data_IF_620742521465
#
_entry.id   IF_620742521465
#
_cell.length_a   1.000
_cell.length_b   1.000
_cell.length_c   1.000
_cell.angle_alpha   90.00
_cell.angle_beta   90.00
_cell.angle_gamma   90.00
#
_symmetry.space_group_name_H-M   'P 1'
#
loop_
_entity.id
_entity.type
_entity.pdbx_description
1 polymer ?
#
# COMPACT_ATOMS: atom_id res chain seq x y z
N UNK A 1 -44.92 -48.82 -30.75
CA UNK A 1 -44.22 -47.88 -31.20
C UNK A 1 -44.19 -47.00 -29.87
N UNK A 2 -42.68 -47.11 -29.20
CA UNK A 2 -42.64 -45.96 -27.97
C UNK A 2 -41.43 -45.29 -28.22
N UNK A 3 -41.78 -43.63 -28.06
CA UNK A 3 -40.32 -43.28 -28.47
C UNK A 3 -39.92 -42.63 -27.04
N UNK A 4 -38.77 -43.04 -26.79
CA UNK A 4 -38.25 -42.52 -25.28
C UNK A 4 -37.45 -41.43 -25.94
N UNK A 5 -38.01 -40.39 -25.28
CA UNK A 5 -37.73 -39.04 -24.89
C UNK A 5 -36.07 -39.19 -24.08
N UNK A 6 -34.96 -39.02 -24.22
CA UNK A 6 -33.80 -38.87 -23.64
C UNK A 6 -33.97 -37.30 -23.61
N UNK A 7 -34.06 -36.91 -22.05
CA UNK A 7 -33.73 -35.62 -21.27
C UNK A 7 -32.34 -35.45 -21.39
N UNK A 8 -31.31 -35.03 -22.56
CA UNK A 8 -30.00 -34.07 -22.06
C UNK A 8 -29.81 -33.39 -20.68
N UNK A 9 -29.84 -33.43 -19.67
CA UNK A 9 -29.33 -32.86 -18.37
C UNK A 9 -28.33 -32.12 -18.67
N UNK A 10 -27.88 -30.85 -19.59
CA UNK A 10 -27.20 -29.82 -19.53
C UNK A 10 -26.52 -29.51 -17.77
N UNK A 11 -25.59 -30.62 -16.95
CA UNK A 11 -25.32 -29.82 -16.11
C UNK A 11 -24.56 -28.62 -16.29
N UNK A 12 -24.74 -27.45 -16.20
CA UNK A 12 -24.17 -26.24 -16.32
C UNK A 12 -22.86 -26.43 -15.43
N UNK A 13 -21.43 -26.91 -15.24
CA UNK A 13 -20.17 -26.64 -14.66
C UNK A 13 -19.91 -25.22 -13.72
N UNK A 14 -20.13 -25.06 -13.09
CA UNK A 14 -19.73 -23.61 -12.41
C UNK A 14 -18.59 -23.47 -12.92
N UNK A 15 -18.63 -22.63 -13.60
CA UNK A 15 -17.20 -21.68 -14.13
C UNK A 15 -16.40 -21.84 -13.46
N UNK A 16 -15.51 -22.49 -12.74
CA UNK A 16 -14.49 -22.10 -11.74
C UNK A 16 -13.41 -20.62 -12.08
N UNK A 17 -14.29 -19.66 -11.50
CA UNK A 17 -13.69 -17.92 -11.11
C UNK A 17 -12.69 -17.85 -10.89
N UNK A 18 -11.68 -18.01 -11.26
CA UNK A 18 -10.18 -17.86 -11.13
C UNK A 18 -10.08 -16.67 -9.46
N UNK A 19 -9.73 -16.96 -8.25
CA UNK A 19 -9.30 -16.48 -7.77
C UNK A 19 -8.73 -14.69 -7.98
N UNK A 20 -9.69 -14.03 -7.43
CA UNK A 20 -9.01 -12.40 -7.70
C UNK A 20 -8.04 -12.11 -6.78
N UNK A 21 -7.31 -11.23 -7.69
CA UNK A 21 -6.12 -10.71 -6.74
C UNK A 21 -6.57 -10.34 -5.66
N UNK A 22 -7.58 -9.58 -5.49
CA UNK A 22 -7.82 -8.87 -4.23
C UNK A 22 -8.84 -10.08 -3.18
N UNK A 23 -9.12 -11.80 -3.20
CA UNK A 23 -9.46 -12.15 -2.49
C UNK A 23 -8.60 -12.38 -1.49
N UNK A 24 -6.77 -12.48 -1.88
CA UNK A 24 -5.62 -12.44 -0.90
C UNK A 24 -4.92 -11.32 -1.05
N UNK A 25 -5.11 -10.48 -1.71
CA UNK A 25 -4.44 -9.13 -1.62
C UNK A 25 -5.51 -7.87 -0.74
N UNK A 26 -6.18 -8.15 0.53
CA UNK A 26 -7.67 -7.30 0.63
C UNK A 26 -6.46 -6.17 1.92
N UNK A 27 -6.97 -5.48 1.84
CA UNK A 27 -7.01 -4.28 3.28
C UNK A 27 -6.36 -3.07 2.55
N UNK A 28 -4.87 -2.58 3.00
CA UNK A 28 -3.95 -1.54 2.94
C UNK A 28 -3.91 -1.31 0.96
N UNK A 29 -3.74 -2.15 0.59
CA UNK A 29 -3.21 -2.22 -1.15
C UNK A 29 -4.05 -2.27 -1.45
N UNK A 30 -5.56 -2.84 -1.28
CA UNK A 30 -6.63 -2.74 -2.47
C UNK A 30 -7.41 -1.39 -2.38
N UNK A 31 -7.30 -0.79 -0.65
CA UNK A 31 -7.84 0.41 -0.32
C UNK A 31 -7.27 1.45 -0.65
N UNK A 32 -6.04 1.33 -1.32
CA UNK A 32 -4.76 2.62 -1.68
C UNK A 32 -5.12 2.29 -3.40
N UNK A 33 -5.26 0.97 -3.65
CA UNK A 33 -5.78 1.20 -5.57
C UNK A 33 -6.84 1.88 -5.55
N UNK A 34 -8.12 1.47 -4.80
CA UNK A 34 -9.71 1.73 -5.03
C UNK A 34 -9.67 3.08 -5.02
N UNK A 35 -8.76 4.36 -4.28
CA UNK A 35 -8.91 5.51 -3.95
C UNK A 35 -8.12 6.04 -5.38
N UNK A 36 -7.43 5.55 -6.01
CA UNK A 36 -6.70 6.06 -7.51
C UNK A 36 -7.32 6.39 -8.11
N UNK A 37 -6.93 7.40 -9.21
CA UNK A 37 -7.90 7.57 -10.36
C UNK A 37 -8.23 6.35 -11.01
N UNK A 38 -7.18 5.40 -11.35
CA UNK A 38 -7.32 4.06 -11.97
C UNK A 38 -8.89 3.34 -11.37
N UNK A 39 -8.04 2.93 -9.76
CA UNK A 39 -9.59 2.11 -9.27
C UNK A 39 -10.67 3.07 -9.31
N UNK A 40 -10.79 3.92 -9.85
CA UNK A 40 -12.15 4.62 -9.64
C UNK A 40 -13.02 4.74 -10.98
N UNK A 41 -12.03 4.59 -12.15
CA UNK A 41 -12.47 4.49 -13.61
C UNK A 41 -12.74 2.91 -13.57
N UNK A 42 -12.05 2.05 -12.97
CA UNK A 42 -11.73 0.33 -13.38
C UNK A 42 -13.20 0.13 -12.26
N UNK A 43 -14.07 0.84 -11.41
CA UNK A 43 -14.98 0.73 -10.41
C UNK A 43 -16.11 1.16 -11.54
N UNK A 44 -16.20 2.47 -12.82
CA UNK A 44 -17.31 3.03 -13.16
C UNK A 44 -17.33 2.38 -14.43
N UNK A 45 -16.61 1.58 -14.74
CA UNK A 45 -16.04 0.75 -15.83
C UNK A 45 -16.70 -0.96 -15.68
N UNK A 46 -17.14 -1.05 -14.45
CA UNK A 46 -17.23 -2.25 -13.92
C UNK A 46 -18.45 -2.97 -15.09
N UNK A 47 -18.13 -4.18 -15.47
CA UNK A 47 -19.05 -4.97 -16.82
C UNK A 47 -19.50 -4.04 -17.63
N UNK A 48 -17.82 -3.81 -18.70
CA UNK A 48 -17.76 -3.16 -19.93
C UNK A 48 -17.01 -4.02 -20.14
N UNK A 49 -16.82 -4.79 -21.67
CA UNK A 49 -15.63 -5.83 -22.22
C UNK A 49 -14.84 -5.06 -22.58
N UNK A 50 -14.50 -3.71 -22.44
CA UNK A 50 -13.10 -2.92 -22.87
C UNK A 50 -13.22 -1.69 -21.65
N UNK A 51 -11.82 -2.05 -21.21
CA UNK A 51 -11.41 -1.14 -19.67
C UNK A 51 -10.63 -0.35 -19.63
N UNK A 52 -10.42 0.71 -19.75
CA UNK A 52 -9.24 2.11 -19.84
C UNK A 52 -8.21 2.32 -19.52
N UNK A 53 -8.48 1.12 -18.23
CA UNK A 53 -7.63 1.60 -16.75
C UNK A 53 -7.10 -0.01 -16.94
N UNK A 54 -5.79 -0.70 -16.47
CA UNK A 54 -5.22 -1.58 -16.04
C UNK A 54 -5.84 -1.76 -14.44
N UNK A 55 -6.06 -3.00 -14.40
CA UNK A 55 -6.20 -3.71 -13.43
C UNK A 55 -5.09 -4.02 -12.34
N UNK A 56 -5.13 -4.61 -11.48
CA UNK A 56 -3.82 -5.29 -10.70
C UNK A 56 -2.44 -5.63 -11.30
N UNK A 57 -3.07 -6.64 -12.22
CA UNK A 57 -2.35 -7.58 -13.20
C UNK A 57 -1.90 -6.31 -14.24
N UNK A 58 -2.48 -5.54 -14.84
CA UNK A 58 -2.00 -4.85 -15.89
C UNK A 58 -0.91 -3.93 -15.68
N UNK A 59 -0.48 -3.59 -14.19
CA UNK A 59 0.58 -2.73 -13.62
C UNK A 59 1.64 -3.83 -12.77
N UNK A 60 1.17 -5.00 -12.59
CA UNK A 60 1.76 -5.83 -11.81
C UNK A 60 2.85 -7.33 -12.53
N UNK A 61 2.39 -7.42 -13.57
CA UNK A 61 2.63 -7.80 -15.33
C UNK A 61 3.22 -9.32 -14.59
N UNK A 62 2.65 -9.66 -13.46
CA UNK A 62 2.31 -11.53 -13.19
C UNK A 62 2.27 -12.60 -14.51
N UNK A 63 3.13 -12.94 -14.38
CA UNK A 63 3.08 -13.98 -15.35
C UNK A 63 1.96 -15.37 -14.73
N UNK A 64 0.85 -15.13 -15.18
CA UNK A 64 -0.97 -16.14 -14.59
C UNK A 64 -0.55 -17.13 -14.70
N UNK A 65 0.51 -17.58 -14.90
CA UNK A 65 0.97 -19.39 -14.91
C UNK A 65 1.12 -20.17 -14.18
N UNK A 66 1.67 -19.50 -12.70
CA UNK A 66 1.42 -19.95 -11.12
C UNK A 66 -0.02 -20.11 -10.50
N UNK A 67 -0.59 -20.82 -10.41
CA UNK A 67 -1.63 -20.91 -9.33
C UNK A 67 -1.20 -20.27 -8.16
N UNK A 68 -2.15 -19.49 -7.43
CA UNK A 68 -2.10 -19.18 -6.03
C UNK A 68 -1.99 -20.14 -4.84
N UNK A 69 -1.04 -19.88 -4.26
CA UNK A 69 -0.38 -19.38 -3.57
C UNK A 69 1.05 -19.12 -4.04
N UNK A 70 1.51 -19.21 -5.43
CA UNK A 70 2.65 -19.42 -5.58
C UNK A 70 3.26 -18.48 -6.13
N UNK A 71 2.77 -17.27 -6.77
CA UNK A 71 3.00 -15.77 -7.43
C UNK A 71 3.74 -15.60 -6.84
N UNK A 72 5.45 -16.12 -6.97
CA UNK A 72 6.50 -15.39 -6.04
C UNK A 72 7.13 -14.27 -7.06
N UNK A 73 6.74 -12.67 -5.66
CA UNK A 73 7.45 -11.78 -6.40
C UNK A 73 9.08 -11.54 -6.21
N UNK A 74 9.85 -12.02 -7.07
CA UNK A 74 10.78 -11.61 -7.45
C UNK A 74 11.30 -10.84 -6.23
N UNK A 75 12.37 -10.47 -5.40
CA UNK A 75 12.83 -9.69 -5.00
C UNK A 75 13.78 -8.71 -5.89
N UNK A 76 12.98 -7.59 -6.46
CA UNK A 76 13.86 -6.72 -7.20
C UNK A 76 14.39 -6.02 -6.41
N UNK A 77 15.42 -5.06 -7.17
CA UNK A 77 16.47 -4.17 -6.80
C UNK A 77 15.56 -3.05 -6.52
N UNK A 78 15.73 -1.49 -6.71
CA UNK A 78 14.49 -0.41 -6.29
C UNK A 78 14.59 0.50 -7.83
N UNK A 79 16.15 -0.38 -8.57
CA UNK A 79 16.45 0.45 -10.03
C UNK A 79 15.42 -0.13 -10.65
N UNK A 80 15.48 -1.87 -10.57
CA UNK A 80 14.32 -2.89 -11.80
C UNK A 80 12.97 -2.64 -11.18
N UNK A 81 12.68 -2.28 -9.95
CA UNK A 81 10.91 -2.14 -9.52
C UNK A 81 10.61 -0.35 -10.42
N UNK A 82 11.95 0.17 -10.54
CA UNK A 82 11.52 1.67 -10.85
C UNK A 82 11.10 1.37 -12.71
N UNK A 83 11.93 0.65 -13.04
CA UNK A 83 12.13 0.22 -14.83
C UNK A 83 10.93 -0.46 -14.96
N UNK A 84 10.59 -1.21 -14.52
CA UNK A 84 9.32 -2.11 -14.38
C UNK A 84 7.80 -0.80 -14.19
N UNK A 85 7.90 -0.33 -13.45
CA UNK A 85 6.82 0.54 -12.94
C UNK A 85 6.90 1.65 -14.13
N UNK A 86 7.92 2.31 -14.55
CA UNK A 86 7.99 3.39 -15.87
C UNK A 86 7.68 2.21 -17.58
N UNK A 87 7.63 1.35 -17.66
CA UNK A 87 7.24 0.45 -18.38
C UNK A 87 6.04 -0.02 -18.56
N UNK A 88 5.52 -0.29 -17.48
CA UNK A 88 4.15 -0.21 -16.72
C UNK A 88 3.07 0.93 -17.76
N UNK A 89 3.87 2.02 -16.77
CA UNK A 89 3.30 3.33 -16.89
C UNK A 89 3.00 3.66 -18.27
N UNK A 90 4.40 3.69 -19.16
CA UNK A 90 4.46 4.07 -20.40
C UNK A 90 3.53 3.13 -21.33
N UNK A 91 3.29 1.97 -21.34
CA UNK A 91 2.18 1.76 -22.18
C UNK A 91 1.01 2.63 -22.65
N UNK A 92 0.37 3.55 -21.56
CA UNK A 92 -0.57 4.06 -21.76
C UNK A 92 -0.54 5.95 -21.77
N UNK A 93 0.90 6.11 -21.04
CA UNK A 93 1.01 7.61 -20.81
C UNK A 93 2.14 8.12 -21.32
N UNK A 94 2.48 9.20 -21.65
CA UNK A 94 3.68 9.70 -22.25
C UNK A 94 4.88 9.57 -21.14
N UNK A 95 6.43 9.60 -21.69
CA UNK A 95 7.26 8.97 -21.10
C UNK A 95 7.60 10.42 -19.73
N UNK A 96 7.67 11.74 -20.47
CA UNK A 96 7.30 13.29 -19.60
C UNK A 96 6.63 12.93 -18.58
N UNK A 97 5.24 12.59 -18.42
CA UNK A 97 4.29 12.12 -17.62
C UNK A 97 5.04 11.07 -16.04
N UNK A 98 5.04 9.59 -17.16
CA UNK A 98 5.61 8.93 -16.13
C UNK A 98 6.60 9.25 -15.41
N UNK A 99 8.16 9.63 -16.34
CA UNK A 99 9.12 10.67 -15.33
C UNK A 99 8.52 11.35 -13.72
N UNK A 100 7.66 12.33 -14.38
CA UNK A 100 7.85 13.36 -13.40
C UNK A 100 6.80 12.63 -12.16
N UNK A 101 6.05 11.77 -12.79
CA UNK A 101 5.20 11.02 -11.39
C UNK A 101 5.61 10.74 -10.67
N UNK A 102 7.14 8.94 -11.24
CA UNK A 102 7.66 8.54 -10.43
C UNK A 102 8.68 9.29 -9.69
N UNK A 103 9.42 10.93 -10.16
CA UNK A 103 9.79 11.85 -9.87
C UNK A 103 9.00 11.91 -8.43
N UNK A 104 8.17 12.45 -8.39
CA UNK A 104 7.03 13.29 -6.89
C UNK A 104 7.10 11.71 -6.48
N UNK A 105 6.40 10.73 -6.55
CA UNK A 105 6.65 9.60 -5.58
C UNK A 105 7.87 9.61 -4.82
N UNK A 106 8.90 9.46 -5.64
CA UNK A 106 10.33 9.39 -4.81
C UNK A 106 10.04 10.41 -3.65
N UNK A 107 10.16 12.11 -3.89
CA UNK A 107 10.46 13.02 -3.23
C UNK A 107 9.03 12.61 -1.84
N UNK A 108 8.25 12.85 -2.10
CA UNK A 108 7.42 11.97 -1.28
C UNK A 108 7.56 10.82 -0.12
N UNK A 109 7.79 9.81 -0.71
CA UNK A 109 8.94 8.81 0.14
C UNK A 109 10.04 9.19 0.80
N UNK A 110 10.88 10.21 0.16
CA UNK A 110 11.71 10.57 0.99
C UNK A 110 11.24 11.70 2.15
N UNK A 111 10.12 11.93 2.23
CA UNK A 111 9.84 12.93 3.07
C UNK A 111 9.49 12.16 4.24
N UNK A 112 8.75 10.80 3.73
CA UNK A 112 8.25 9.85 5.22
C UNK A 112 9.55 9.29 5.57
N UNK A 113 10.28 8.75 4.73
CA UNK A 113 11.60 7.90 5.68
C UNK A 113 12.58 9.24 5.92
N UNK A 114 12.34 10.81 6.56
CA UNK A 114 12.63 11.86 6.74
C UNK A 114 12.16 11.38 8.15
N UNK A 115 10.85 11.47 8.28
CA UNK A 115 10.46 11.28 9.23
C UNK A 115 10.16 10.53 10.73
N UNK A 116 10.37 9.16 9.51
CA UNK A 116 10.71 7.97 10.00
C UNK A 116 11.93 7.82 11.27
N UNK A 117 13.20 8.61 10.65
CA UNK A 117 14.26 8.43 10.96
C UNK A 117 14.85 9.49 12.24
N UNK A 118 13.83 10.89 12.23
CA UNK A 118 13.64 11.61 13.03
C UNK A 118 12.88 10.97 14.28
N UNK A 119 11.75 10.20 14.33
CA UNK A 119 10.84 9.86 15.08
C UNK A 119 12.02 8.48 15.83
N UNK A 120 12.57 7.86 15.04
CA UNK A 120 13.43 6.65 15.58
C UNK A 120 14.82 7.44 16.24
N UNK A 121 15.36 8.24 15.98
CA UNK A 121 16.50 9.25 16.69
C UNK A 121 16.28 9.36 18.09
N UNK A 122 14.82 10.22 18.06
CA UNK A 122 14.36 10.75 19.21
C UNK A 122 14.10 9.47 20.22
N UNK A 123 13.53 8.59 19.94
CA UNK A 123 13.27 7.38 20.86
C UNK A 123 14.72 6.59 21.44
N UNK A 124 15.06 6.57 20.54
CA UNK A 124 17.03 5.67 20.66
C UNK A 124 17.19 6.94 22.37
N UNK A 125 17.40 8.36 21.84
CA UNK A 125 17.59 8.73 22.96
C UNK A 125 16.75 8.39 24.12
N UNK A 126 15.72 8.63 24.11
CA UNK A 126 14.82 8.20 25.12
C UNK A 126 14.96 6.92 26.05
N UNK A 127 15.37 5.64 25.11
CA UNK A 127 15.83 5.08 26.12
C UNK A 127 17.41 4.85 26.46
N UNK A 128 17.71 5.79 27.08
CA UNK A 128 19.16 5.96 27.74
C UNK A 128 18.65 6.53 28.77
N UNK A 129 17.52 7.45 28.81
CA UNK A 129 16.96 7.75 30.40
C UNK A 129 16.01 7.77 30.65
N UNK A 130 14.96 6.79 29.85
CA UNK A 130 13.88 6.62 30.61
C UNK A 130 13.48 4.70 30.76
N UNK A 131 12.88 4.62 31.38
CA UNK A 131 12.23 3.16 32.41
C UNK A 131 11.29 2.90 31.15
N UNK A 132 11.61 1.04 31.04
CA UNK A 132 10.82 0.27 29.68
C UNK A 132 9.30 0.95 30.22
N UNK A 133 8.46 1.12 31.10
CA UNK A 133 7.57 1.63 31.34
C UNK A 133 7.12 2.50 31.00
N UNK A 134 8.06 3.38 31.17
CA UNK A 134 7.98 5.18 30.69
C UNK A 134 8.36 5.02 29.12
N UNK A 135 8.84 4.28 28.32
CA UNK A 135 9.07 3.91 26.81
C UNK A 135 7.66 3.00 26.41
N UNK A 136 6.49 2.63 27.17
CA UNK A 136 6.22 1.69 26.02
C UNK A 136 5.10 2.07 25.29
N UNK A 137 4.35 3.35 25.60
CA UNK A 137 3.40 3.71 24.69
C UNK A 137 4.20 4.57 23.64
N UNK A 138 5.32 4.95 23.99
CA UNK A 138 6.63 5.60 22.93
C UNK A 138 6.57 4.41 22.24
N UNK A 139 7.23 3.33 22.15
CA UNK A 139 7.36 2.28 21.36
C UNK A 139 6.45 1.89 20.33
N UNK A 140 4.54 1.95 21.10
CA UNK A 140 4.01 1.98 20.53
C UNK A 140 3.56 2.70 19.04
N UNK A 141 3.55 4.03 19.58
CA UNK A 141 3.84 4.69 18.56
C UNK A 141 4.77 4.80 17.30
N UNK A 142 6.09 4.96 17.77
CA UNK A 142 6.90 3.91 16.82
C UNK A 142 6.79 3.51 15.56
N UNK A 143 6.14 2.24 16.46
CA UNK A 143 5.95 1.09 15.61
C UNK A 143 4.38 1.52 14.94
N UNK A 144 3.53 1.96 14.82
CA UNK A 144 2.25 2.38 14.35
C UNK A 144 3.09 3.35 13.11
N UNK A 145 3.67 4.26 13.56
CA UNK A 145 4.79 5.00 12.34
C UNK A 145 5.25 4.61 11.12
N UNK A 146 6.22 3.37 11.93
CA UNK A 146 7.01 2.83 11.06
C UNK A 146 6.03 1.81 10.14
N UNK A 147 5.35 0.73 10.84
CA UNK A 147 4.91 -0.06 10.34
C UNK A 147 3.41 -0.25 9.35
N UNK A 148 3.04 0.90 10.19
CA UNK A 148 1.43 1.81 9.64
C UNK A 148 1.54 2.36 8.36
N UNK A 149 2.24 3.70 8.90
CA UNK A 149 1.82 4.73 8.42
C UNK A 149 3.11 5.53 7.17
N UNK A 150 3.64 4.86 7.39
CA UNK A 150 5.07 4.74 6.12
C UNK A 150 4.43 3.85 5.24
N UNK A 151 3.85 2.46 5.33
CA UNK A 151 3.35 1.73 4.72
C UNK A 151 2.61 2.23 3.49
N UNK A 152 1.35 2.83 4.33
CA UNK A 152 0.82 3.52 3.95
C UNK A 152 1.18 4.53 2.74
N UNK A 153 1.78 5.17 3.14
CA UNK A 153 2.29 6.23 2.59
C UNK A 153 3.16 5.27 1.39
N UNK A 154 3.55 4.77 1.10
CA UNK A 154 4.27 3.62 0.59
C UNK A 154 3.21 3.47 -1.19
N UNK A 155 2.09 2.72 -0.12
CA UNK A 155 1.09 1.91 -1.01
C UNK A 155 0.59 3.27 -1.67
N UNK A 156 0.39 4.47 -1.27
CA UNK A 156 -0.40 5.63 -1.98
C UNK A 156 0.11 6.10 -2.99
N UNK A 157 1.42 6.59 -2.80
CA UNK A 157 2.37 6.79 -3.95
C UNK A 157 2.31 6.08 -5.16
N UNK A 158 2.70 4.55 -4.50
CA UNK A 158 3.13 3.41 -5.72
C UNK A 158 1.67 3.48 -6.75
N UNK A 159 0.10 3.52 -6.12
CA UNK A 159 -0.85 3.44 -6.52
C UNK A 159 -1.21 4.95 -7.16
N UNK A 160 -0.75 6.28 -7.19
CA UNK A 160 -0.81 7.58 -7.81
C UNK A 160 -2.39 7.88 -6.86
N UNK A 161 -2.40 7.23 -5.57
CA UNK A 161 -3.89 7.92 -4.47
C UNK A 161 -3.53 8.91 -3.84
N UNK A 162 -3.59 10.26 -4.37
CA UNK A 162 -3.16 11.75 -3.50
C UNK A 162 -4.19 11.79 -2.12
N UNK A 163 -5.42 11.48 -2.36
CA UNK A 163 -6.22 10.92 -1.07
C UNK A 163 -5.66 10.28 -0.28
N UNK A 164 -5.31 8.70 -0.66
CA UNK A 164 -4.44 7.96 0.26
C UNK A 164 -3.40 8.37 1.01
N UNK A 165 -2.64 8.77 0.36
CA UNK A 165 -0.90 9.21 0.17
C UNK A 165 -0.87 10.39 1.20
N UNK A 166 -2.47 11.22 0.95
CA UNK A 166 -2.38 12.52 2.25
C UNK A 166 -3.06 11.68 3.69
N UNK A 167 -3.93 11.19 3.59
CA UNK A 167 -4.40 10.99 5.16
C UNK A 167 -3.64 10.15 5.59
N UNK A 168 -4.12 8.74 4.89
CA UNK A 168 -3.19 7.60 5.69
C UNK A 168 -1.50 7.60 4.83
N UNK A 169 -1.06 8.18 5.15
CA UNK A 169 0.33 8.36 4.67
C UNK A 169 0.86 9.69 5.27
N UNK A 170 0.79 10.73 4.32
CA UNK A 170 1.50 12.24 5.10
C UNK A 170 1.02 12.49 6.62
N UNK A 171 -0.09 12.93 6.34
CA UNK A 171 -1.13 13.42 7.89
C UNK A 171 -0.80 12.37 9.33
N UNK A 172 -1.03 10.99 8.43
CA UNK A 172 -0.82 10.03 9.74
C UNK A 172 0.67 10.18 10.04
N UNK A 173 1.96 9.90 9.61
CA UNK A 173 3.28 10.18 9.85
C UNK A 173 3.24 11.39 10.88
N UNK A 174 2.84 12.74 10.24
CA UNK A 174 2.91 13.88 10.92
C UNK A 174 2.35 13.85 12.41
N UNK A 175 0.98 13.09 12.46
CA UNK A 175 0.36 12.78 13.50
C UNK A 175 1.41 11.69 14.43
N UNK A 176 1.58 10.74 14.05
CA UNK A 176 2.62 10.22 15.04
C UNK A 176 3.62 10.14 15.54
N UNK A 177 4.76 11.63 14.75
CA UNK A 177 5.68 11.90 15.01
C UNK A 177 5.24 12.81 16.14
N UNK A 178 4.43 13.94 16.00
CA UNK A 178 4.01 14.26 16.68
C UNK A 178 3.33 14.02 18.50
N UNK A 179 2.88 12.57 18.49
CA UNK A 179 2.44 12.39 19.59
C UNK A 179 3.59 11.57 20.11
N UNK A 180 4.70 11.01 19.40
CA UNK A 180 5.82 10.70 19.96
C UNK A 180 6.77 11.69 20.74
N UNK A 181 6.76 13.39 19.94
CA UNK A 181 7.50 13.94 20.46
C UNK A 181 6.58 14.89 21.90
N UNK A 182 5.23 14.47 21.79
CA UNK A 182 4.57 15.19 23.09
C UNK A 182 4.82 14.08 24.30
N UNK A 183 4.63 13.06 23.99
CA UNK A 183 4.50 12.01 24.92
C UNK A 183 6.20 11.96 25.53
N UNK A 184 6.96 11.74 24.96
CA UNK A 184 8.72 12.39 25.32
C UNK A 184 8.61 13.63 26.36
N UNK A 185 7.99 14.62 25.66
CA UNK A 185 8.03 15.87 26.24
C UNK A 185 7.09 15.96 27.94
N UNK A 186 5.98 15.43 27.88
CA UNK A 186 5.68 15.09 29.22
C UNK A 186 6.29 13.87 30.30
N UNK A 187 6.85 13.10 29.75
CA UNK A 187 7.84 11.95 30.57
C UNK A 187 8.84 12.74 30.78
N UNK A 188 9.27 13.39 30.37
CA UNK A 188 10.44 14.82 30.49
C UNK A 188 10.07 15.46 31.85
N UNK A 189 8.84 15.96 31.72
CA UNK A 189 8.17 17.22 32.59
C UNK A 189 8.03 16.23 34.12
N UNK A 190 7.30 15.08 33.96
CA UNK A 190 6.93 14.21 35.18
C UNK A 190 8.46 14.55 35.57
N UNK A 191 9.20 14.07 35.46
CA UNK A 191 10.71 13.72 35.82
C UNK A 191 11.26 14.77 36.43
N UNK A 192 11.39 15.44 36.06
CA UNK A 192 11.79 17.10 36.16
C UNK A 192 10.80 17.44 37.96
N UNK A 193 9.55 17.91 37.88
CA UNK A 193 8.93 17.70 39.27
C UNK A 193 8.57 16.76 39.87
N UNK A 194 9.23 15.77 40.12
CA UNK A 194 9.17 14.51 40.84
C UNK A 194 10.99 14.83 41.66
N UNK A 195 11.67 15.38 40.75
CA UNK A 195 12.95 15.62 41.68
C UNK A 195 12.83 17.05 42.93
#
# INVERSE_FOLDING_TARGET
MRHALWLLLLTALPALAGKSCIDCHTGAAERSYALSKHGVIARIEAGRERRRTPDCGGCHAFEAKAPAPRHYVKKTSRTEAREQAAAGCGACHSPRYVTEQLAAAQRGLAIGEMKRREAEALVELARKEMSTAELAQIEKLLATLRDENLRDLRLGLAHQSPDYQWWLGQAALDGSLLRIKGALGEARRSRLAAR
#
